data_IF_035193377877
#
_entry.id   IF_035193377877
#
_cell.length_a   1.000
_cell.length_b   1.000
_cell.length_c   1.000
_cell.angle_alpha   90.00
_cell.angle_beta   90.00
_cell.angle_gamma   90.00
#
_symmetry.space_group_name_H-M   'P 1'
#
loop_
_entity.id
_entity.type
_entity.pdbx_description
1 polymer ?
#
# COMPACT_ATOMS: atom_id res chain seq x y z
N UNK A 1 11.64 -1.87 -12.44
CA UNK A 1 10.61 -1.98 -11.96
C UNK A 1 10.83 -3.22 -10.18
N UNK A 2 10.48 -2.35 -8.97
CA UNK A 2 10.87 -2.99 -7.68
C UNK A 2 9.44 -4.07 -8.07
N UNK A 3 9.68 -4.64 -6.71
CA UNK A 3 8.26 -5.73 -6.63
C UNK A 3 8.07 -6.19 -5.29
N UNK A 4 6.84 -5.76 -4.65
CA UNK A 4 6.66 -5.42 -3.01
C UNK A 4 5.17 -6.13 -2.94
N UNK A 5 5.24 -6.26 -1.61
CA UNK A 5 3.88 -7.10 -0.96
C UNK A 5 3.52 -6.09 -0.02
N UNK A 6 1.88 -6.27 -0.07
CA UNK A 6 1.67 -4.84 1.11
C UNK A 6 -0.03 -5.16 1.99
N UNK A 7 0.63 -5.43 3.78
CA UNK A 7 -0.16 -5.87 4.47
C UNK A 7 -1.08 -4.67 4.99
N UNK A 8 -2.63 -5.52 4.81
CA UNK A 8 -3.75 -4.52 6.27
C UNK A 8 -3.79 -5.57 7.27
N UNK A 9 -3.23 -6.98 7.39
CA UNK A 9 -3.74 -7.98 8.22
C UNK A 9 -5.04 -8.11 8.12
N UNK A 10 -5.50 -8.51 7.00
CA UNK A 10 -6.98 -8.42 6.88
C UNK A 10 -7.40 -9.99 7.03
N UNK A 11 -8.43 -9.83 7.69
CA UNK A 11 -8.98 -11.20 8.29
C UNK A 11 -10.79 -10.99 8.36
N UNK A 12 -11.46 -13.02 7.89
CA UNK A 12 -12.64 -12.95 7.82
C UNK A 12 -12.89 -13.02 9.40
N UNK A 13 -11.68 -13.08 10.38
CA UNK A 13 -12.15 -13.57 12.28
C UNK A 13 -11.54 -12.68 12.67
N UNK A 14 -12.31 -11.57 13.17
CA UNK A 14 -11.83 -10.70 14.24
C UNK A 14 -11.73 -11.05 15.37
N UNK A 15 -11.56 -12.63 16.29
CA UNK A 15 -11.65 -12.97 17.27
C UNK A 15 -10.00 -12.88 17.28
N UNK A 16 -9.94 -13.31 18.78
CA UNK A 16 -8.14 -13.37 19.56
C UNK A 16 -7.90 -14.38 18.46
N UNK A 17 -8.16 -15.83 18.84
CA UNK A 17 -7.48 -16.69 17.59
C UNK A 17 -7.33 -16.22 16.16
N UNK A 18 -8.26 -15.60 15.34
CA UNK A 18 -7.98 -15.08 14.00
C UNK A 18 -6.92 -13.90 13.77
N UNK A 19 -7.06 -13.15 15.18
CA UNK A 19 -5.81 -12.50 15.05
C UNK A 19 -4.65 -13.03 15.35
N UNK A 20 -4.20 -13.69 16.14
CA UNK A 20 -3.19 -14.75 16.42
C UNK A 20 -2.52 -14.45 15.34
N UNK A 21 -3.75 -15.61 14.54
CA UNK A 21 -3.41 -16.40 13.34
C UNK A 21 -2.99 -15.20 11.40
N UNK A 22 -3.77 -14.36 11.64
CA UNK A 22 -3.41 -13.44 10.46
C UNK A 22 -2.16 -12.98 10.95
N UNK A 23 -1.73 -12.34 12.25
CA UNK A 23 -0.22 -11.95 12.31
C UNK A 23 1.06 -13.10 12.20
N UNK A 24 0.58 -14.18 12.35
CA UNK A 24 1.28 -15.45 12.37
C UNK A 24 1.94 -15.96 10.53
N UNK A 25 0.39 -15.38 10.05
CA UNK A 25 0.37 -15.82 8.53
C UNK A 25 1.50 -14.61 7.78
N UNK A 26 1.19 -14.02 8.27
CA UNK A 26 1.40 -12.08 7.84
C UNK A 26 3.42 -12.32 7.65
N UNK A 27 3.87 -12.65 8.91
CA UNK A 27 4.86 -12.94 9.12
C UNK A 27 5.73 -14.38 8.07
N UNK A 28 4.97 -15.55 8.14
CA UNK A 28 5.56 -16.49 7.35
C UNK A 28 5.60 -15.94 6.09
N UNK A 29 4.82 -15.15 5.29
CA UNK A 29 4.54 -14.53 3.90
C UNK A 29 5.57 -13.40 3.34
N UNK A 30 6.07 -12.49 4.56
CA UNK A 30 7.44 -11.73 4.70
C UNK A 30 8.10 -12.40 4.58
N UNK A 31 8.50 -13.43 5.50
CA UNK A 31 9.64 -14.08 5.38
C UNK A 31 10.26 -14.96 4.13
N UNK A 32 8.74 -15.10 3.50
CA UNK A 32 9.15 -16.13 2.09
C UNK A 32 9.13 -15.26 1.08
N UNK A 33 8.79 -14.08 1.05
CA UNK A 33 8.77 -12.55 0.23
C UNK A 33 10.53 -12.21 0.31
N UNK A 34 11.20 -12.07 1.18
CA UNK A 34 12.54 -12.28 1.32
C UNK A 34 13.53 -13.27 0.28
N UNK A 35 13.00 -14.81 1.09
CA UNK A 35 13.52 -15.64 0.20
C UNK A 35 13.20 -15.69 -1.45
N UNK A 36 11.97 -15.30 -1.89
CA UNK A 36 11.67 -15.23 -3.21
C UNK A 36 12.32 -13.96 -3.69
N UNK A 37 13.37 -12.97 -3.14
CA UNK A 37 13.75 -11.70 -3.97
C UNK A 37 12.60 -10.38 -3.95
N UNK A 38 11.63 -10.49 -3.12
CA UNK A 38 10.68 -9.38 -3.64
C UNK A 38 11.40 -8.24 -2.88
N UNK A 39 11.12 -6.75 -3.25
CA UNK A 39 12.38 -5.36 -2.94
C UNK A 39 11.53 -5.10 -1.47
N UNK A 40 10.51 -4.98 -1.03
CA UNK A 40 9.94 -4.08 -0.30
C UNK A 40 8.86 -5.12 0.17
N UNK A 41 8.69 -5.18 1.86
CA UNK A 41 7.28 -5.28 2.29
C UNK A 41 6.50 -3.99 3.30
N UNK A 42 5.56 -3.81 2.64
CA UNK A 42 4.67 -2.50 2.88
C UNK A 42 3.47 -2.52 4.06
N UNK A 43 3.87 -2.13 4.95
CA UNK A 43 2.51 -2.47 5.84
C UNK A 43 1.63 -1.07 6.04
N UNK A 44 0.22 -1.21 6.26
CA UNK A 44 -0.79 0.16 6.29
C UNK A 44 -0.67 0.49 7.55
N UNK A 45 -1.01 1.51 8.20
CA UNK A 45 -1.71 1.67 9.66
C UNK A 45 -3.07 2.11 9.55
N UNK A 46 -3.79 1.05 10.13
CA UNK A 46 -5.60 1.26 10.33
C UNK A 46 -5.68 1.30 12.00
N UNK A 47 -6.76 2.07 12.61
CA UNK A 47 -7.20 1.91 13.75
C UNK A 47 -8.79 1.96 13.42
N UNK A 48 -9.26 0.48 14.67
CA UNK A 48 -10.89 0.40 14.43
C UNK A 48 -11.22 -0.08 13.61
N UNK A 49 -10.74 -0.60 12.69
CA UNK A 49 -11.01 -0.88 11.19
C UNK A 49 -11.64 -2.50 11.07
N UNK A 50 -12.12 -3.13 11.82
CA UNK A 50 -12.88 -4.55 12.48
C UNK A 50 -12.69 -5.30 10.80
N UNK A 51 -12.41 -6.63 10.20
CA UNK A 51 -12.70 -7.31 9.26
C UNK A 51 -11.83 -6.32 7.86
N UNK A 52 -11.42 -5.58 7.95
CA UNK A 52 -10.92 -4.37 6.66
C UNK A 52 -9.10 -4.53 6.94
N UNK A 53 -8.98 -4.47 8.28
CA UNK A 53 -7.21 -3.69 8.45
C UNK A 53 -6.77 -4.06 9.87
N UNK A 54 -6.53 -4.92 10.51
CA UNK A 54 -6.01 -5.03 11.86
C UNK A 54 -4.18 -4.53 11.81
N UNK A 55 -3.48 -4.16 10.76
CA UNK A 55 -2.42 -4.04 11.30
C UNK A 55 -2.37 -2.14 11.53
N UNK A 56 -2.75 -1.95 13.16
CA UNK A 56 -2.95 -0.70 13.85
C UNK A 56 -1.39 -0.27 14.29
N UNK A 57 -0.56 -1.00 14.65
CA UNK A 57 1.19 -0.58 14.60
C UNK A 57 2.22 -0.96 13.83
N UNK A 58 2.23 -0.38 12.55
CA UNK A 58 3.23 -1.13 11.42
C UNK A 58 4.43 -1.08 12.09
N UNK A 59 4.94 -0.23 12.95
CA UNK A 59 6.09 0.05 13.10
C UNK A 59 6.61 -1.37 14.34
N UNK A 60 5.44 -1.57 15.10
CA UNK A 60 6.21 -2.79 15.76
C UNK A 60 6.17 -3.93 15.65
N UNK A 61 5.23 -4.26 13.98
CA UNK A 61 5.43 -5.21 12.95
C UNK A 61 6.53 -5.28 12.13
N UNK A 62 6.80 -4.15 11.73
CA UNK A 62 8.27 -3.50 10.85
C UNK A 62 9.34 -4.08 11.76
N UNK A 63 9.32 -3.72 12.86
CA UNK A 63 10.76 -3.95 14.05
C UNK A 63 10.68 -5.73 14.35
N UNK A 64 9.71 -6.08 13.96
CA UNK A 64 9.89 -7.96 14.24
C UNK A 64 10.33 -8.30 12.78
N UNK A 65 9.90 -7.81 11.93
CA UNK A 65 10.58 -8.29 10.68
C UNK A 65 11.91 -8.07 10.74
N UNK A 66 12.71 -7.00 11.34
CA UNK A 66 13.86 -6.15 11.07
C UNK A 66 14.85 -7.12 11.74
N UNK A 67 14.25 -7.84 12.88
CA UNK A 67 15.08 -8.95 13.53
C UNK A 67 15.02 -9.69 12.90
N UNK A 68 14.14 -10.22 12.16
CA UNK A 68 14.15 -11.63 11.25
C UNK A 68 14.23 -11.36 10.02
N UNK A 69 14.59 -10.55 9.17
CA UNK A 69 15.11 -10.63 7.72
C UNK A 69 16.78 -9.76 8.00
N UNK A 70 17.15 -9.75 6.68
CA UNK A 70 18.46 -9.07 6.40
C UNK A 70 18.77 -8.02 4.85
N UNK A 71 17.80 -8.26 3.98
CA UNK A 71 17.46 -7.96 3.06
C UNK A 71 16.40 -7.02 2.82
N UNK A 72 15.46 -7.38 2.84
CA UNK A 72 14.43 -6.61 1.87
C UNK A 72 14.14 -5.39 2.95
N UNK A 73 13.53 -4.41 2.06
CA UNK A 73 12.94 -3.41 2.62
C UNK A 73 11.90 -3.22 3.66
N UNK A 74 11.56 -2.53 4.25
CA UNK A 74 10.31 -1.87 5.43
C UNK A 74 9.69 -0.79 5.56
N UNK A 75 8.55 -1.23 4.63
CA UNK A 75 7.71 0.57 4.79
C UNK A 75 6.73 0.51 4.84
N UNK A 76 6.77 2.29 5.62
CA UNK A 76 5.03 2.02 5.82
C UNK A 76 4.66 2.26 4.90
N UNK A 77 2.92 2.21 4.92
CA UNK A 77 2.48 2.31 3.46
C UNK A 77 1.21 2.14 4.47
N UNK A 78 0.79 3.40 4.98
CA UNK A 78 1.64 4.67 5.04
C UNK A 78 1.17 4.64 7.09
N UNK A 79 2.70 5.84 7.63
CA UNK A 79 1.85 6.10 9.12
C UNK A 79 1.01 7.72 9.00
N UNK A 80 -0.18 7.55 9.79
CA UNK A 80 -1.16 8.38 10.02
C UNK A 80 -0.49 9.75 10.67
N UNK A 81 0.28 10.74 10.48
CA UNK A 81 0.74 11.46 10.65
C UNK A 81 -0.07 12.64 11.71
N UNK A 82 -1.55 12.79 11.55
CA UNK A 82 -2.15 13.74 12.31
C UNK A 82 -1.90 13.65 14.17
N UNK A 83 -1.65 14.98 14.82
CA UNK A 83 -0.99 15.09 15.81
C UNK A 83 -1.29 13.76 17.00
N UNK A 84 -2.48 13.64 16.98
CA UNK A 84 -3.24 12.95 18.38
C UNK A 84 -3.23 11.47 18.04
N UNK A 85 -3.14 11.28 16.66
CA UNK A 85 -2.32 9.68 15.81
C UNK A 85 -1.53 9.18 16.47
N UNK A 86 -0.66 9.91 15.58
CA UNK A 86 0.99 10.04 15.91
C UNK A 86 1.71 11.20 15.94
N UNK A 87 1.91 11.68 16.91
CA UNK A 87 2.82 13.04 17.73
C UNK A 87 4.12 13.07 16.57
N UNK A 88 4.52 14.02 15.82
CA UNK A 88 5.71 14.28 15.47
C UNK A 88 6.89 13.66 15.58
N UNK A 89 7.27 14.07 17.03
CA UNK A 89 8.28 13.11 17.63
C UNK A 89 8.20 12.09 17.72
N UNK A 90 7.62 11.18 18.29
CA UNK A 90 7.43 9.85 18.46
C UNK A 90 7.46 9.18 17.17
N UNK A 91 6.99 10.14 15.96
CA UNK A 91 6.79 9.19 14.50
C UNK A 91 8.27 9.68 14.33
N UNK A 92 9.04 10.37 14.35
CA UNK A 92 10.31 10.58 14.05
C UNK A 92 11.70 9.63 14.87
N UNK A 93 11.25 9.28 16.24
CA UNK A 93 11.81 8.43 17.02
C UNK A 93 11.92 7.29 16.70
N UNK A 94 10.76 6.44 16.47
CA UNK A 94 10.06 5.31 15.98
C UNK A 94 11.03 5.06 14.82
N UNK A 95 10.78 5.66 13.44
CA UNK A 95 11.14 5.53 12.42
C UNK A 95 12.30 5.47 12.19
N UNK A 96 13.35 6.37 13.08
CA UNK A 96 14.86 6.72 13.26
C UNK A 96 15.10 5.12 14.01
N UNK A 97 14.64 4.94 15.31
CA UNK A 97 15.25 3.27 15.79
C UNK A 97 14.70 2.17 14.58
N UNK A 98 13.69 2.48 14.12
CA UNK A 98 13.67 0.92 12.83
C UNK A 98 14.69 1.08 12.03
N UNK A 99 15.23 2.57 11.18
CA UNK A 99 15.64 2.56 10.32
C UNK A 99 17.53 2.11 10.70
N UNK A 100 18.14 2.51 11.92
CA UNK A 100 19.11 2.06 13.02
C UNK A 100 18.79 0.49 12.95
N UNK A 101 17.81 -0.37 13.43
CA UNK A 101 17.93 -1.96 13.73
C UNK A 101 17.86 -2.44 12.75
N UNK A 102 17.37 -1.85 11.16
CA UNK A 102 16.88 -2.74 9.67
C UNK A 102 18.18 -2.35 9.19
N UNK A 103 19.40 -1.89 10.15
CA UNK A 103 20.62 -1.47 9.17
C UNK A 103 20.41 -0.37 7.40
N UNK A 104 19.27 0.27 7.72
CA UNK A 104 18.59 1.35 6.81
C UNK A 104 17.95 0.64 5.33
N UNK A 105 17.18 0.11 5.96
CA UNK A 105 16.02 -0.85 4.80
C UNK A 105 14.61 0.15 5.24
N UNK A 106 14.40 1.17 5.34
CA UNK A 106 13.19 1.84 5.78
C UNK A 106 12.64 2.49 5.13
N UNK A 107 11.61 2.46 4.53
CA UNK A 107 10.72 3.26 3.52
C UNK A 107 9.79 3.98 3.97
N UNK A 108 9.90 5.24 4.79
CA UNK A 108 8.48 6.17 4.64
C UNK A 108 7.58 6.87 4.32
N UNK A 109 6.52 6.14 4.34
CA UNK A 109 5.71 6.58 3.67
C UNK A 109 4.38 6.94 4.44
N UNK A 110 3.98 8.34 4.37
CA UNK A 110 2.84 9.83 5.24
C UNK A 110 1.23 9.06 4.58
N UNK A 111 0.69 9.41 5.61
CA UNK A 111 -1.08 9.38 4.82
C UNK A 111 -1.97 10.47 5.96
N UNK A 112 -2.97 10.85 5.96
CA UNK A 112 -4.14 11.23 6.89
C UNK A 112 -4.85 10.23 7.35
N UNK A 113 -5.18 9.31 6.71
CA UNK A 113 -5.78 8.25 8.14
C UNK A 113 -7.27 8.47 6.72
N UNK A 114 -7.92 7.77 6.57
CA UNK A 114 -9.21 7.40 5.72
C UNK A 114 -10.81 7.54 5.97
N UNK A 115 -11.56 7.24 7.03
CA UNK A 115 -12.73 7.16 7.91
C UNK A 115 -12.91 8.09 8.66
N UNK A 116 -13.99 8.62 9.16
CA UNK A 116 -14.73 9.11 9.96
C UNK A 116 -14.16 8.14 11.40
N UNK A 117 -14.49 7.05 11.07
CA UNK A 117 -14.57 5.72 12.12
C UNK A 117 -12.67 6.04 12.63
N UNK A 118 -11.65 6.34 11.97
CA UNK A 118 -10.20 6.13 12.45
C UNK A 118 -10.69 7.98 13.27
N UNK A 119 -10.67 9.10 12.53
CA UNK A 119 -10.60 10.17 12.98
C UNK A 119 -11.24 10.43 14.13
N UNK A 120 -12.65 9.89 14.63
CA UNK A 120 -13.71 9.91 15.49
C UNK A 120 -12.75 9.46 16.64
N UNK A 121 -12.14 8.56 16.68
CA UNK A 121 -11.48 7.53 17.40
C UNK A 121 -10.34 8.35 18.50
N UNK A 122 -10.45 9.54 18.01
CA UNK A 122 -8.83 10.53 18.43
C UNK A 122 -9.39 11.98 18.49
N UNK A 123 -10.87 12.09 18.05
CA UNK A 123 -11.72 13.17 18.52
C UNK A 123 -11.42 14.09 17.28
N UNK A 124 -10.84 13.63 16.32
CA UNK A 124 -10.81 15.02 14.76
C UNK A 124 -12.28 14.22 13.89
N UNK A 125 -12.56 15.54 12.70
CA UNK A 125 -13.49 15.39 11.62
C UNK A 125 -12.08 15.60 10.75
N UNK A 126 -12.47 14.38 9.60
CA UNK A 126 -12.36 14.12 8.57
C UNK A 126 -11.63 15.76 7.69
N UNK A 127 -12.38 16.14 7.70
CA UNK A 127 -12.14 17.36 7.29
C UNK A 127 -11.13 18.51 7.66
N UNK A 128 -10.52 18.11 9.14
CA UNK A 128 -9.48 18.75 9.81
C UNK A 128 -7.70 18.14 9.32
N UNK A 129 -8.08 16.67 8.76
CA UNK A 129 -7.19 16.06 9.29
C UNK A 129 -5.64 16.47 8.07
N UNK A 130 -6.35 17.14 6.87
CA UNK A 130 -5.08 17.75 5.94
C UNK A 130 -3.93 18.85 6.23
N UNK A 131 -4.78 20.00 7.21
CA UNK A 131 -3.94 20.88 7.28
C UNK A 131 -2.85 20.49 8.68
N UNK A 132 -3.36 19.05 9.50
CA UNK A 132 -2.83 18.92 10.64
C UNK A 132 -1.72 17.89 10.15
N UNK A 133 -1.59 16.68 9.05
CA UNK A 133 -0.89 16.26 8.12
C UNK A 133 0.32 17.12 7.35
N UNK A 134 -0.21 18.46 7.27
CA UNK A 134 0.61 19.07 6.17
C UNK A 134 1.77 19.81 7.12
N UNK A 135 1.57 20.08 8.32
CA UNK A 135 2.41 20.72 9.60
C UNK A 135 3.46 19.37 9.83
N UNK A 136 2.68 18.18 9.98
CA UNK A 136 3.72 17.37 10.55
C UNK A 136 4.63 16.87 9.46
N UNK A 137 3.86 16.81 8.68
CA UNK A 137 4.92 16.54 7.20
C UNK A 137 6.16 17.08 7.26
N UNK A 138 5.62 18.46 7.23
CA UNK A 138 7.09 19.35 6.71
C UNK A 138 8.07 19.16 8.21
N UNK A 139 7.74 18.94 9.34
CA UNK A 139 8.31 19.08 11.01
C UNK A 139 9.15 17.67 11.08
N UNK A 140 8.49 16.26 10.72
CA UNK A 140 9.25 15.09 10.76
C UNK A 140 10.95 15.03 10.13
N UNK A 141 10.98 15.08 9.02
CA UNK A 141 12.28 15.14 8.42
C UNK A 141 13.23 16.23 8.76
N UNK A 142 12.85 17.65 9.29
CA UNK A 142 13.62 18.42 9.87
C UNK A 142 14.07 17.41 10.87
N UNK A 143 13.38 16.76 11.94
CA UNK A 143 13.55 16.12 13.15
C UNK A 143 14.79 14.97 12.79
N UNK A 144 15.18 14.52 11.90
CA UNK A 144 16.20 13.84 11.35
C UNK A 144 17.31 13.95 11.11
N UNK A 145 17.33 15.12 10.51
CA UNK A 145 18.57 15.99 10.41
C UNK A 145 19.14 17.03 11.26
N UNK A 146 18.42 17.88 11.85
CA UNK A 146 18.75 18.94 12.69
C UNK A 146 18.70 18.85 14.35
N UNK A 147 19.83 19.21 14.99
CA UNK A 147 20.60 18.77 16.39
C UNK A 147 19.45 19.26 17.79
N UNK A 148 18.66 20.18 17.29
CA UNK A 148 17.63 20.97 17.71
C UNK A 148 16.63 20.78 17.32
N UNK A 149 15.52 20.82 17.54
CA UNK A 149 13.58 21.53 17.24
C UNK A 149 13.00 22.18 17.87
N UNK A 150 12.74 23.52 17.41
CA UNK A 150 11.68 24.10 18.01
C UNK A 150 10.45 24.95 16.86
N UNK A 151 8.98 24.51 17.64
CA UNK A 151 8.20 24.43 16.44
C UNK A 151 7.27 25.27 17.45
N UNK A 152 6.57 26.09 17.41
CA UNK A 152 4.97 26.89 17.78
C UNK A 152 4.62 27.38 16.34
N UNK A 153 3.62 26.09 15.60
CA UNK A 153 2.57 26.07 15.01
C UNK A 153 1.10 25.89 15.88
N UNK A 154 0.40 26.35 14.61
CA UNK A 154 -0.87 25.96 14.75
C UNK A 154 -1.73 24.49 15.47
N UNK A 155 -1.06 23.42 15.38
CA UNK A 155 -1.53 22.11 15.82
C UNK A 155 -0.24 21.76 16.65
N UNK A 156 0.76 21.93 16.18
CA UNK A 156 2.22 21.36 16.69
C UNK A 156 2.68 22.22 17.89
N UNK A 157 3.23 22.20 19.14
CA UNK A 157 3.43 23.07 19.83
C UNK A 157 4.88 22.31 20.31
N UNK A 158 6.49 22.68 20.14
CA UNK A 158 7.77 22.01 20.53
C UNK A 158 8.54 23.24 20.58
N UNK A 159 8.16 23.37 22.34
CA UNK A 159 10.01 23.52 22.94
C UNK A 159 11.02 23.27 22.67
N UNK A 160 12.45 24.49 22.15
CA UNK A 160 13.06 23.94 21.98
C UNK A 160 13.87 22.81 22.35
N UNK A 161 14.40 21.83 21.81
CA UNK A 161 14.55 20.30 22.28
C UNK A 161 15.52 19.58 21.25
N UNK A 162 16.90 18.74 21.57
CA UNK A 162 16.15 17.50 20.87
C UNK A 162 16.09 16.41 20.48
N UNK A 163 16.15 15.88 19.26
CA UNK A 163 15.46 15.19 18.66
C UNK A 163 16.36 13.79 18.44
N UNK A 164 15.69 12.30 19.50
CA UNK A 164 17.39 11.15 19.16
C UNK A 164 16.26 10.25 19.23
N UNK A 165 16.59 8.98 18.82
CA UNK A 165 18.17 8.73 17.62
C UNK A 165 17.95 9.56 16.44
N UNK A 166 18.18 10.01 15.28
CA UNK A 166 18.67 10.06 14.21
C UNK A 166 18.64 8.89 13.14
N UNK A 167 17.97 8.31 12.32
CA UNK A 167 18.05 7.18 11.48
C UNK A 167 19.53 7.32 10.89
N UNK A 168 19.78 6.15 10.16
CA UNK A 168 21.20 5.64 9.45
C UNK A 168 20.85 5.96 8.44
N UNK A 169 20.04 6.12 7.31
CA UNK A 169 20.22 6.41 6.42
C UNK A 169 20.50 8.36 6.24
N UNK A 170 21.29 8.62 5.20
CA UNK A 170 21.09 10.14 4.78
C UNK A 170 21.22 11.07 3.84
N UNK A 171 20.27 11.56 4.12
CA UNK A 171 19.76 12.67 5.30
C UNK A 171 18.56 11.95 6.00
N UNK A 172 17.92 11.01 5.39
CA UNK A 172 16.43 10.44 6.10
C UNK A 172 16.50 9.06 4.99
N UNK A 173 15.39 8.60 5.53
CA UNK A 173 14.91 7.65 4.79
C UNK A 173 13.81 7.82 3.87
N UNK A 174 13.74 7.32 2.44
CA UNK A 174 13.14 7.97 1.12
C UNK A 174 11.95 8.19 1.71
N UNK A 175 10.73 8.94 1.19
CA UNK A 175 10.22 9.47 1.43
C UNK A 175 8.66 9.02 0.68
N UNK A 176 7.02 8.72 1.22
CA UNK A 176 6.37 8.40 0.11
C UNK A 176 5.13 9.15 0.74
N UNK A 177 4.22 9.08 -0.18
CA UNK A 177 2.54 9.46 0.42
C UNK A 177 1.50 9.20 -0.10
N UNK A 178 0.14 8.77 0.62
CA UNK A 178 -0.47 7.75 0.35
C UNK A 178 -1.62 8.70 -0.80
N UNK A 179 -1.74 8.15 -2.23
CA UNK A 179 -2.36 9.04 -2.87
C UNK A 179 -4.06 8.76 -3.37
N UNK A 180 -4.65 8.53 -2.83
CA UNK A 180 -6.22 8.02 -3.44
C UNK A 180 -6.87 8.72 -4.08
N UNK A 181 -6.61 9.91 -4.49
CA UNK A 181 -7.20 10.62 -5.26
C UNK A 181 -6.55 11.71 -6.31
N UNK A 182 -6.34 12.01 -6.71
CA UNK A 182 -5.92 13.57 -7.79
C UNK A 182 -5.25 14.53 -7.37
N UNK A 183 -6.07 15.09 -6.49
CA UNK A 183 -5.13 16.07 -5.15
C UNK A 183 -3.72 15.38 -4.48
N UNK A 184 -4.02 14.45 -4.26
CA UNK A 184 -2.94 13.52 -3.22
C UNK A 184 -1.56 13.36 -4.48
N UNK A 185 -2.25 13.07 -5.59
CA UNK A 185 -0.73 12.87 -6.87
C UNK A 185 -0.46 14.51 -7.06
N UNK A 186 -0.65 15.17 -7.37
CA UNK A 186 -0.58 16.43 -7.30
C UNK A 186 0.39 16.90 -6.59
N UNK A 187 -0.02 16.77 -5.07
CA UNK A 187 0.55 17.20 -3.79
C UNK A 187 2.15 16.33 -3.50
N UNK A 188 1.93 15.29 -3.81
CA UNK A 188 3.02 14.08 -4.18
C UNK A 188 4.37 14.69 -4.76
N UNK A 189 3.61 14.85 -5.97
CA UNK A 189 4.55 15.68 -6.84
C UNK A 189 5.49 16.98 -6.48
N UNK A 190 4.72 18.00 -6.31
CA UNK A 190 5.08 19.13 -6.01
C UNK A 190 5.61 18.90 -4.58
N UNK A 191 5.66 17.91 -3.70
CA UNK A 191 6.36 17.76 -2.65
C UNK A 191 7.64 17.29 -2.61
N UNK A 192 8.25 16.41 -3.54
CA UNK A 192 9.37 15.57 -4.26
C UNK A 192 9.05 14.15 -3.30
N UNK A 193 8.10 13.65 -3.35
CA UNK A 193 7.61 12.76 -2.54
C UNK A 193 7.27 11.72 -3.53
N UNK A 194 7.58 10.23 -3.00
CA UNK A 194 7.12 9.08 -3.36
C UNK A 194 5.52 9.08 -4.14
N UNK A 195 4.42 8.74 -4.78
CA UNK A 195 3.33 8.34 -4.70
C UNK A 195 3.19 6.90 -4.57
N UNK A 196 2.27 6.49 -3.48
CA UNK A 196 1.41 5.25 -3.07
C UNK A 196 0.28 5.11 -3.76
N UNK A 197 0.08 4.94 -4.85
CA UNK A 197 -1.52 4.59 -5.20
C UNK A 197 -2.75 3.47 -5.49
N UNK A 198 -3.70 3.39 -5.04
CA UNK A 198 -4.55 2.41 -5.47
C UNK A 198 -4.57 2.21 -7.12
N UNK A 199 -4.19 1.06 -7.44
CA UNK A 199 -4.48 0.09 -8.84
C UNK A 199 -5.43 -0.96 -9.01
N UNK A 200 -6.73 -0.57 -8.33
CA UNK A 200 -7.97 -1.36 -8.53
C UNK A 200 -8.81 -0.77 -9.73
N UNK A 201 -8.43 0.11 -10.57
CA UNK A 201 -9.17 0.23 -11.87
C UNK A 201 -8.00 0.15 -13.23
N UNK A 202 -6.67 -0.64 -12.71
CA UNK A 202 -6.72 -1.33 -13.20
C UNK A 202 -5.03 -0.89 -14.39
N UNK A 203 -3.98 -0.89 -15.34
CA UNK A 203 -3.29 -0.60 -15.88
C UNK A 203 -3.73 0.71 -16.41
N UNK A 204 -4.82 1.10 -17.00
CA UNK A 204 -5.33 2.19 -17.69
C UNK A 204 -5.18 3.59 -16.85
N UNK A 205 -6.18 3.31 -15.84
CA UNK A 205 -6.14 4.13 -14.58
C UNK A 205 -4.68 4.15 -13.66
N UNK A 206 -4.09 3.25 -13.74
CA UNK A 206 -2.82 3.47 -13.10
C UNK A 206 -1.96 4.64 -14.26
N UNK A 207 -2.10 4.17 -15.85
CA UNK A 207 -1.17 5.28 -17.01
C UNK A 207 -1.76 6.64 -16.68
N UNK A 208 -3.34 7.08 -15.95
CA UNK A 208 -3.49 8.47 -15.66
C UNK A 208 -3.37 9.21 -14.96
N UNK A 209 -2.75 8.48 -13.56
CA UNK A 209 -2.19 9.31 -12.29
C UNK A 209 -1.19 8.81 -12.83
N UNK A 210 -0.40 8.12 -12.82
CA UNK A 210 1.05 8.28 -13.08
C UNK A 210 1.92 9.69 -14.11
N UNK A 211 0.51 9.80 -15.23
CA UNK A 211 0.94 11.06 -15.69
C UNK A 211 0.74 12.77 -14.92
N UNK A 212 -0.62 12.59 -14.48
CA UNK A 212 -0.42 13.71 -13.08
C UNK A 212 0.56 13.93 -12.04
N UNK A 213 1.15 13.00 -11.22
CA UNK A 213 2.04 12.78 -10.96
C UNK A 213 3.24 12.92 -11.25
N UNK A 214 3.52 12.49 -12.47
CA UNK A 214 5.31 12.72 -13.21
C UNK A 214 5.16 14.66 -13.78
N UNK A 215 3.72 15.08 -13.79
CA UNK A 215 3.47 16.54 -14.55
C UNK A 215 3.81 17.40 -13.70
N UNK A 216 3.33 16.94 -12.12
CA UNK A 216 3.58 17.48 -11.08
C UNK A 216 4.96 17.63 -10.18
N UNK A 217 5.53 16.44 -10.75
CA UNK A 217 6.70 16.40 -10.22
C UNK A 217 7.76 16.88 -10.70
N UNK A 218 7.59 17.08 -12.48
CA UNK A 218 8.47 17.93 -13.66
C UNK A 218 8.38 19.37 -13.20
N UNK A 219 6.96 20.25 -12.58
CA UNK A 219 7.30 21.54 -12.39
C UNK A 219 7.46 21.65 -10.72
N UNK A 220 7.38 20.86 -10.03
CA UNK A 220 7.56 21.03 -8.59
C UNK A 220 8.79 22.77 -8.25
N UNK A 221 8.27 23.03 -7.04
CA UNK A 221 9.33 24.00 -6.73
C UNK A 221 10.09 23.62 -5.46
N UNK A 222 11.13 24.10 -5.32
CA UNK A 222 12.30 23.64 -4.10
C UNK A 222 11.56 23.88 -3.46
N UNK A 223 10.99 25.13 -3.07
CA UNK A 223 10.17 26.08 -1.88
C UNK A 223 9.13 25.09 -0.96
N UNK A 224 8.41 24.37 -2.06
CA UNK A 224 7.57 22.97 -2.01
C UNK A 224 8.13 21.32 -1.26
N UNK A 225 9.03 21.79 -1.02
CA UNK A 225 10.05 20.30 -1.18
C UNK A 225 9.89 19.49 0.30
N UNK A 226 9.35 18.65 0.68
CA UNK A 226 9.39 18.02 2.09
C UNK A 226 10.24 17.34 1.85
N UNK A 227 11.20 17.72 3.16
CA UNK A 227 12.62 16.51 3.53
C UNK A 227 13.68 17.11 2.76
N UNK A 228 14.79 16.77 2.69
CA UNK A 228 15.83 16.55 2.36
C UNK A 228 16.58 16.09 0.61
N UNK A 229 15.84 14.61 0.77
CA UNK A 229 16.08 13.43 -0.24
C UNK A 229 14.54 13.75 -0.87
N UNK A 230 14.45 13.97 -2.34
CA UNK A 230 13.25 13.65 -3.25
C UNK A 230 13.02 12.80 -3.88
N UNK A 231 11.89 12.12 -3.98
CA UNK A 231 11.88 10.80 -3.95
C UNK A 231 10.71 10.20 -5.18
N UNK A 232 11.34 9.96 -6.18
CA UNK A 232 10.42 10.10 -7.57
C UNK A 232 9.85 8.83 -8.13
N UNK A 233 9.24 8.44 -7.28
CA UNK A 233 8.72 7.32 -7.69
C UNK A 233 7.22 6.85 -7.71
N UNK A 234 6.68 6.15 -8.45
CA UNK A 234 5.18 5.72 -8.20
C UNK A 234 5.12 3.92 -8.14
N UNK A 235 4.75 3.71 -6.82
CA UNK A 235 4.07 2.06 -6.17
C UNK A 235 2.23 2.06 -6.48
N UNK A 236 1.99 1.29 -7.67
CA UNK A 236 0.46 0.80 -7.38
C UNK A 236 0.00 -0.53 -6.63
N UNK A 237 -0.81 -0.49 -6.23
CA UNK A 237 -1.35 -2.00 -5.39
C UNK A 237 -2.19 -2.71 -6.49
N UNK A 238 -1.77 -3.93 -6.71
CA UNK A 238 -1.99 -4.49 -7.30
C UNK A 238 -2.68 -5.88 -6.71
N UNK A 239 -4.07 -6.04 -6.43
CA UNK A 239 -4.92 -7.36 -5.60
C UNK A 239 -4.12 -9.13 -6.98
N UNK A 240 -4.49 -9.82 -6.20
CA UNK A 240 -2.80 -10.86 -6.85
C UNK A 240 -3.18 -12.25 -6.52
N UNK A 241 -3.82 -13.15 -7.68
CA UNK A 241 -3.39 -14.36 -7.07
C UNK A 241 -3.09 -15.36 -8.19
N UNK A 242 -2.04 -16.23 -7.97
CA UNK A 242 -1.20 -16.58 -8.71
C UNK A 242 -1.04 -18.19 -8.63
N UNK A 243 -1.47 -18.86 -9.14
CA UNK A 243 -1.68 -20.43 -8.90
C UNK A 243 -1.47 -21.29 -10.32
N UNK A 244 -1.01 -22.73 -9.98
CA UNK A 244 -1.01 -23.26 -11.07
C UNK A 244 -2.23 -23.27 -11.70
N UNK A 245 -3.15 -23.42 -11.10
CA UNK A 245 -4.56 -23.89 -11.81
C UNK A 245 -5.07 -22.37 -12.16
N UNK A 246 -4.97 -21.28 -13.33
CA UNK A 246 -5.72 -20.07 -13.34
C UNK A 246 -7.06 -19.70 -13.08
N UNK A 247 -7.67 -20.57 -13.48
CA UNK A 247 -9.35 -20.73 -13.05
C UNK A 247 -9.73 -20.86 -11.41
N UNK A 248 -9.11 -21.10 -11.02
CA UNK A 248 -9.05 -21.18 -9.70
C UNK A 248 -8.47 -20.17 -8.75
N UNK A 249 -7.48 -19.84 -9.48
CA UNK A 249 -6.67 -18.66 -9.03
C UNK A 249 -7.60 -17.03 -9.02
N UNK A 250 -8.24 -17.02 -10.73
CA UNK A 250 -9.50 -16.02 -10.44
C UNK A 250 -10.32 -16.03 -10.04
N UNK A 251 -11.32 -17.39 -9.62
CA UNK A 251 -11.97 -17.41 -8.64
C UNK A 251 -11.79 -17.42 -7.38
N UNK A 252 -10.91 -17.38 -6.65
CA UNK A 252 -10.43 -17.17 -4.95
C UNK A 252 -9.77 -15.23 -5.24
N UNK A 253 -9.50 -15.04 -6.20
CA UNK A 253 -8.50 -13.70 -6.87
C UNK A 253 -10.24 -12.64 -6.58
N UNK A 254 -11.55 -12.89 -7.32
CA UNK A 254 -12.36 -12.20 -7.13
C UNK A 254 -13.42 -12.18 -5.86
N UNK A 255 -13.14 -13.40 -5.27
CA UNK A 255 -13.97 -13.81 -4.13
C UNK A 255 -13.06 -12.79 -2.55
N UNK A 256 -12.05 -12.86 -3.03
CA UNK A 256 -10.57 -11.93 -2.15
C UNK A 256 -11.05 -10.72 -2.04
N UNK A 257 -11.13 -10.10 -3.32
CA UNK A 257 -11.24 -8.81 -3.78
C UNK A 257 -12.45 -8.21 -3.83
N UNK A 258 -13.91 -8.87 -3.51
CA UNK A 258 -15.02 -8.53 -3.06
C UNK A 258 -15.12 -8.56 -1.69
N UNK A 259 -14.43 -9.50 -0.66
CA UNK A 259 -14.33 -9.22 0.39
C UNK A 259 -13.94 -7.80 1.10
N UNK A 260 -12.47 -7.88 0.33
CA UNK A 260 -11.74 -6.45 0.68
C UNK A 260 -12.57 -5.03 0.23
N UNK A 261 -13.35 -4.91 -0.74
CA UNK A 261 -14.09 -4.02 -1.03
C UNK A 261 -15.17 -3.86 -0.13
N UNK A 262 -16.22 -4.53 -0.03
CA UNK A 262 -17.11 -4.79 0.97
C UNK A 262 -16.51 -4.45 2.27
N UNK A 263 -15.76 -4.67 2.84
CA UNK A 263 -14.85 -4.15 4.41
C UNK A 263 -14.38 -2.76 4.08
N UNK A 264 -14.08 -2.32 3.23
CA UNK A 264 -14.04 -1.01 2.70
C UNK A 264 -15.07 -0.26 3.03
N UNK A 265 -15.82 -0.26 1.99
CA UNK A 265 -17.25 0.31 1.83
C UNK A 265 -18.08 0.06 3.62
N UNK A 266 -17.96 -0.77 4.21
CA UNK A 266 -18.60 -0.92 5.59
C UNK A 266 -18.01 0.30 6.42
N UNK A 267 -16.66 0.78 6.21
CA UNK A 267 -15.95 1.75 7.42
C UNK A 267 -16.28 2.80 6.77
N UNK A 268 -16.25 2.87 5.29
CA UNK A 268 -16.00 4.61 4.48
C UNK A 268 -17.20 5.29 3.65
N UNK A 269 -18.30 4.14 3.73
CA UNK A 269 -19.29 4.95 3.15
C UNK A 269 -20.68 3.97 3.51
N UNK A 270 -20.42 3.07 5.14
CA UNK A 270 -21.31 3.04 5.77
C UNK A 270 -22.45 2.12 5.23
N UNK A 271 -21.32 0.92 3.94
CA UNK A 271 -21.74 -0.88 4.31
C UNK A 271 -22.48 -1.52 5.27
N UNK A 272 -22.63 -2.36 4.57
CA UNK A 272 -23.10 -3.84 5.70
C UNK A 272 -22.12 -4.32 6.11
N UNK A 273 -21.58 -4.76 7.26
CA UNK A 273 -20.88 -5.72 7.30
C UNK A 273 -20.39 -7.21 5.99
N UNK A 274 -19.40 -7.26 5.47
CA UNK A 274 -19.46 -8.55 4.62
C UNK A 274 -19.67 -9.99 5.46
N UNK A 275 -20.35 -10.59 4.87
CA UNK A 275 -20.24 -11.89 4.91
C UNK A 275 -20.27 -13.08 3.91
N UNK A 276 -19.17 -13.78 4.05
CA UNK A 276 -18.82 -14.03 2.78
C UNK A 276 -19.51 -15.58 2.70
N UNK A 277 -19.54 -16.09 3.95
CA UNK A 277 -20.37 -17.44 3.81
C UNK A 277 -21.89 -17.24 3.36
N UNK A 278 -22.59 -16.24 2.91
CA UNK A 278 -23.93 -15.74 2.13
C UNK A 278 -23.25 -15.79 0.76
N UNK A 279 -22.61 -15.96 0.43
CA UNK A 279 -21.88 -15.89 -1.11
C UNK A 279 -21.77 -17.11 -1.43
N UNK A 280 -22.77 -17.21 -2.80
CA UNK A 280 -22.84 -18.11 -3.90
C UNK A 280 -21.36 -18.60 -4.19
N UNK A 281 -21.54 -19.58 -5.36
CA UNK A 281 -19.84 -20.33 -5.48
C UNK A 281 -19.39 -19.48 -6.95
N UNK A 282 -20.17 -18.98 -7.67
CA UNK A 282 -20.35 -18.26 -8.55
C UNK A 282 -20.37 -16.95 -8.93
N UNK A 283 -19.47 -16.53 -8.36
CA UNK A 283 -18.85 -14.67 -8.36
C UNK A 283 -18.69 -13.92 -9.89
N UNK A 284 -18.96 -14.95 -10.71
CA UNK A 284 -18.28 -14.64 -12.71
C UNK A 284 -19.24 -15.13 -12.94
N UNK A 285 -19.67 -14.64 -13.86
CA UNK A 285 -20.85 -14.96 -15.43
C UNK A 285 -19.96 -15.42 -16.26
N UNK A 286 -19.63 -16.84 -16.94
CA UNK A 286 -19.17 -17.13 -18.01
C UNK A 286 -17.52 -16.92 -18.00
N UNK A 287 -17.06 -17.29 -19.21
CA UNK A 287 -15.76 -16.68 -19.76
C UNK A 287 -15.38 -14.94 -19.71
N UNK A 288 -16.34 -14.05 -19.91
CA UNK A 288 -16.44 -13.03 -19.93
C UNK A 288 -15.93 -11.85 -19.04
N UNK A 289 -15.50 -12.66 -17.65
CA UNK A 289 -14.87 -12.13 -16.75
C UNK A 289 -15.94 -10.75 -15.49
N UNK A 290 -16.91 -10.53 -16.13
CA UNK A 290 -17.99 -9.87 -15.65
C UNK A 290 -18.64 -10.28 -14.07
N UNK A 291 -17.93 -9.15 -13.12
CA UNK A 291 -18.75 -10.06 -11.76
C UNK A 291 -20.05 -9.90 -11.62
N UNK A 292 -20.48 -10.49 -11.19
CA UNK A 292 -22.07 -10.29 -10.64
C UNK A 292 -22.06 -9.99 -9.06
N UNK A 293 -22.20 -8.78 -8.95
CA UNK A 293 -22.70 -7.82 -8.02
C UNK A 293 -23.78 -8.02 -7.31
N UNK A 294 -24.48 -8.90 -6.54
CA UNK A 294 -25.64 -8.42 -6.07
C UNK A 294 -25.68 -7.22 -5.36
N UNK A 295 -25.63 -5.86 -6.10
CA UNK A 295 -25.43 -5.07 -5.42
C UNK A 295 -26.86 -4.54 -4.27
N UNK A 296 -26.12 -3.67 -3.18
CA UNK A 296 -27.45 -3.51 -2.22
C UNK A 296 -28.13 -2.02 -2.49
N UNK A 297 -27.71 -1.54 -3.75
CA UNK A 297 -28.07 -0.32 -4.26
C UNK A 297 -29.03 -0.50 -5.54
N UNK A 298 -29.27 -1.86 -5.63
CA UNK A 298 -30.29 -2.33 -6.88
C UNK A 298 -30.91 -4.01 -6.71
N UNK A 299 -32.15 -4.09 -6.48
CA UNK A 299 -33.15 -5.25 -5.93
C UNK A 299 -32.48 -6.14 -7.09
N UNK A 300 -31.85 -5.81 -7.84
CA UNK A 300 -32.03 -6.61 -8.99
C UNK A 300 -29.97 -6.92 -9.47
N UNK A 301 -29.86 -8.09 -9.76
CA UNK A 301 -27.84 -8.50 -10.51
C UNK A 301 -27.73 -7.68 -11.44
N UNK A 302 -26.92 -6.89 -10.98
CA UNK A 302 -26.19 -5.81 -11.67
C UNK A 302 -24.72 -6.21 -12.45
N UNK A 303 -24.72 -6.06 -13.71
CA UNK A 303 -23.86 -6.50 -14.22
C UNK A 303 -22.69 -5.01 -14.24
N UNK A 304 -21.71 -4.84 -13.67
CA UNK A 304 -21.15 -3.85 -13.21
C UNK A 304 -20.59 -3.23 -14.50
N UNK A 305 -20.58 -1.98 -14.76
CA UNK A 305 -19.76 -1.09 -16.12
C UNK A 305 -18.60 -0.67 -14.94
N UNK A 306 -17.50 -1.10 -15.53
CA UNK A 306 -16.17 -0.62 -14.89
C UNK A 306 -15.67 0.30 -15.33
N UNK A 307 -16.58 0.94 -16.15
CA UNK A 307 -16.18 2.83 -16.90
C UNK A 307 -16.41 3.53 -16.23
N UNK A 308 -17.81 3.11 -15.31
CA UNK A 308 -18.11 4.08 -13.66
C UNK A 308 -16.84 4.45 -13.11
N UNK A 309 -16.55 5.18 -12.53
CA UNK A 309 -15.54 5.59 -11.76
C UNK A 309 -15.89 5.10 -9.84
N UNK A 310 -16.70 5.16 -9.45
CA UNK A 310 -17.12 4.52 -8.46
C UNK A 310 -17.35 3.17 -8.55
N UNK A 311 -17.36 2.14 -9.59
CA UNK A 311 -17.14 0.44 -9.92
C UNK A 311 -15.76 0.30 -10.39
N UNK A 312 -15.29 0.88 -10.74
CA UNK A 312 -13.42 0.54 -11.25
C UNK A 312 -13.06 0.24 -9.90
N UNK A 313 -13.56 0.31 -8.66
CA UNK A 313 -12.42 -0.22 -7.92
C UNK A 313 -13.27 -1.80 -8.16
N UNK A 314 -14.42 -2.38 -8.27
CA UNK A 314 -14.56 -3.65 -8.44
C UNK A 314 -13.90 -4.39 -9.85
N UNK A 315 -13.32 -3.36 -10.49
CA UNK A 315 -12.40 -4.40 -11.26
C UNK A 315 -12.12 -5.65 -11.13
N UNK A 316 -12.17 -7.19 -11.92
CA UNK A 316 -12.14 -8.16 -11.75
C UNK A 316 -11.07 -8.91 -12.27
N UNK A 317 -10.83 -7.70 -12.85
CA UNK A 317 -9.28 -8.00 -14.50
C UNK A 317 -7.98 -7.32 -13.69
N UNK A 318 -7.80 -8.43 -12.57
CA UNK A 318 -6.54 -8.21 -12.13
C UNK A 318 -5.51 -9.20 -12.18
N UNK A 319 -4.02 -9.24 -11.45
CA UNK A 319 -3.01 -10.22 -11.60
C UNK A 319 -3.43 -11.40 -10.90
N UNK A 320 -4.94 -11.86 -11.89
CA UNK A 320 -5.55 -12.99 -11.00
C UNK A 320 -5.43 -14.65 -12.34
N UNK A 321 -4.87 -15.91 -11.81
CA UNK A 321 -4.43 -16.59 -12.63
C UNK A 321 -3.08 -17.55 -12.72
N UNK A 322 -2.59 -17.83 -13.91
CA UNK A 322 -1.45 -18.39 -13.91
C UNK A 322 -0.37 -17.40 -14.08
N UNK A 323 0.96 -17.73 -13.84
CA UNK A 323 2.27 -17.18 -14.25
C UNK A 323 2.63 -16.19 -15.21
N UNK A 324 2.01 -16.78 -16.30
CA UNK A 324 1.72 -15.89 -17.50
C UNK A 324 0.94 -14.45 -17.43
N UNK A 325 -0.48 -14.81 -16.78
CA UNK A 325 -1.21 -13.82 -16.63
C UNK A 325 -1.12 -12.82 -15.49
N UNK A 326 -0.59 -13.52 -14.79
CA UNK A 326 0.73 -12.31 -13.82
C UNK A 326 1.64 -11.61 -14.54
N UNK A 327 2.20 -11.74 -15.94
CA UNK A 327 3.47 -11.61 -16.34
C UNK A 327 2.80 -10.10 -17.16
N UNK A 328 1.48 -10.84 -17.98
CA UNK A 328 0.74 -10.22 -18.61
C UNK A 328 0.43 -8.60 -18.24
N UNK A 329 -0.13 -8.97 -16.89
CA UNK A 329 -0.79 -7.94 -16.13
C UNK A 329 0.01 -6.67 -15.49
N UNK A 330 1.18 -7.50 -15.38
CA UNK A 330 2.56 -6.62 -14.53
C UNK A 330 3.26 -6.06 -16.47
N UNK A 331 3.30 -6.55 -16.80
CA UNK A 331 3.89 -5.83 -17.97
C UNK A 331 2.98 -4.35 -18.41
N UNK A 332 1.90 -4.82 -18.27
CA UNK A 332 1.06 -3.53 -18.89
C UNK A 332 1.35 -2.45 -17.51
N UNK A 333 1.34 -2.79 -16.36
CA UNK A 333 1.84 -1.88 -15.26
C UNK A 333 3.23 -0.73 -15.92
N UNK A 334 4.22 -1.85 -15.85
CA UNK A 334 5.39 -1.37 -16.69
C UNK A 334 5.18 -0.05 -17.59
N UNK A 335 4.15 -0.74 -18.52
CA UNK A 335 3.80 0.33 -19.99
C UNK A 335 3.41 1.37 -19.27
N UNK A 336 2.31 1.04 -18.60
CA UNK A 336 1.94 2.60 -17.50
C UNK A 336 2.62 3.48 -16.57
N UNK A 337 3.98 2.94 -16.74
CA UNK A 337 5.29 3.64 -16.11
C UNK A 337 5.25 3.67 -14.43
N UNK A 338 4.92 2.32 -14.43
CA UNK A 338 5.17 1.84 -12.56
C UNK A 338 6.65 1.85 -12.30
N UNK A 339 6.81 2.52 -11.27
CA UNK A 339 8.43 2.16 -10.67
C UNK A 339 8.30 0.87 -9.63
N UNK A 340 7.12 0.16 -8.84
CA UNK A 340 6.93 -0.90 -7.72
C UNK A 340 5.64 -0.72 -7.82
N UNK A 341 5.40 -2.67 -8.46
CA UNK A 341 4.21 -3.14 -7.70
C UNK A 341 3.99 -3.66 -6.33
N UNK A 342 2.83 -3.21 -5.66
CA UNK A 342 2.63 -3.45 -4.99
C UNK A 342 1.69 -4.73 -4.44
N UNK A 343 1.97 -5.61 -4.56
CA UNK A 343 1.02 -7.29 -4.65
C UNK A 343 0.38 -7.18 -3.27
N UNK A 344 -0.90 -7.25 -3.67
CA UNK A 344 -2.08 -7.57 -2.38
C UNK A 344 -2.48 -8.70 -2.66
N UNK A 345 -1.55 -9.54 -1.44
CA UNK A 345 -1.95 -11.18 -2.13
C UNK A 345 -3.53 -11.26 -0.37
N UNK A 346 -3.15 -10.93 0.46
CA UNK A 346 -3.94 -10.66 1.63
C UNK A 346 -5.04 -9.91 1.49
N UNK A 347 -6.60 -10.73 0.89
CA UNK A 347 -7.66 -10.19 0.56
C UNK A 347 -8.29 -11.20 1.70
N UNK A 348 -8.65 -11.08 2.57
CA UNK A 348 -10.05 -11.69 4.02
C UNK A 348 -10.31 -13.06 3.41
N UNK A 349 -10.80 -13.52 2.38
CA UNK A 349 -11.01 -14.83 1.95
C UNK A 349 -10.02 -15.52 1.14
N UNK A 350 -8.69 -15.10 0.98
CA UNK A 350 -7.38 -15.50 0.16
C UNK A 350 -7.22 -16.92 1.34
N UNK A 351 -6.98 -18.44 1.08
CA UNK A 351 -5.97 -19.00 1.91
C UNK A 351 -4.58 -18.75 2.22
N UNK A 352 -4.47 -19.27 2.82
CA UNK A 352 -2.89 -18.65 3.92
C UNK A 352 -1.90 -19.61 2.06
N UNK A 353 -2.52 -20.87 1.93
CA UNK A 353 -1.82 -21.91 0.80
C UNK A 353 -2.00 -21.19 -0.50
N UNK A 354 -2.93 -20.44 -0.58
CA UNK A 354 -2.82 -19.93 -1.82
C UNK A 354 -1.98 -18.58 -1.89
N UNK A 355 -1.61 -17.60 -1.14
CA UNK A 355 -0.98 -16.77 -0.72
C UNK A 355 0.86 -17.15 -0.65
N UNK A 356 0.67 -18.00 0.02
CA UNK A 356 1.83 -18.56 -0.15
C UNK A 356 2.41 -19.45 -1.40
N UNK A 357 1.39 -19.81 -2.15
CA UNK A 357 1.94 -20.21 -3.72
C UNK A 357 1.94 -18.85 -4.60
N UNK A 358 1.19 -17.99 -3.89
CA UNK A 358 1.16 -16.95 -5.32
C UNK A 358 2.33 -16.23 -5.05
N UNK A 359 3.31 -16.19 -3.85
CA UNK A 359 4.62 -15.80 -3.03
C UNK A 359 5.71 -16.35 -4.07
N UNK A 360 5.56 -17.43 -3.87
CA UNK A 360 6.39 -18.29 -4.88
C UNK A 360 6.37 -18.29 -5.98
N UNK A 361 5.58 -18.66 -7.02
CA UNK A 361 5.10 -18.39 -8.64
C UNK A 361 5.70 -17.05 -8.58
N UNK A 362 5.58 -15.83 -7.99
CA UNK A 362 6.22 -14.36 -8.08
C UNK A 362 7.78 -14.37 -8.16
N UNK A 363 7.83 -15.06 -7.27
CA UNK A 363 9.40 -14.96 -7.09
C UNK A 363 10.06 -15.91 -7.74
N UNK A 364 9.91 -17.39 -7.90
CA UNK A 364 10.19 -17.80 -8.90
C UNK A 364 10.39 -17.42 -10.82
N UNK A 365 9.35 -17.12 -10.97
CA UNK A 365 8.80 -16.66 -12.33
C UNK A 365 8.82 -15.59 -12.51
N UNK A 366 8.17 -14.29 -11.85
CA UNK A 366 7.75 -13.27 -12.49
C UNK A 366 9.04 -12.19 -12.40
N UNK A 367 9.46 -12.21 -11.01
CA UNK A 367 10.70 -11.45 -10.85
C UNK A 367 11.73 -11.52 -11.21
N UNK A 368 12.22 -12.85 -11.52
CA UNK A 368 13.48 -13.06 -13.09
C UNK A 368 13.24 -12.84 -14.12
N UNK A 369 11.47 -13.04 -14.48
CA UNK A 369 11.48 -12.71 -15.94
C UNK A 369 11.38 -10.91 -16.13
N UNK A 370 11.20 -10.24 -15.20
CA UNK A 370 10.90 -8.80 -15.64
C UNK A 370 12.62 -8.60 -15.37
N UNK A 371 13.56 -9.52 -14.32
CA UNK A 371 14.74 -8.72 -14.15
C UNK A 371 15.79 -9.33 -15.44
N UNK A 372 15.36 -10.43 -15.86
CA UNK A 372 16.18 -10.57 -17.51
C UNK A 372 15.83 -9.48 -18.94
N UNK A 373 14.39 -9.05 -18.95
CA UNK A 373 13.54 -7.93 -19.36
C UNK A 373 14.40 -6.97 -19.42
N UNK A 374 14.82 -6.36 -18.08
CA UNK A 374 15.63 -4.95 -17.90
C UNK A 374 17.19 -5.22 -18.18
N UNK A 375 17.60 -6.31 -18.26
CA UNK A 375 19.36 -6.20 -18.24
C UNK A 375 19.39 -6.46 -19.83
N UNK A 376 18.33 -7.01 -20.74
CA UNK A 376 18.17 -6.97 -22.30
C UNK A 376 18.27 -5.71 -22.85
N UNK A 377 17.27 -5.09 -22.24
CA UNK A 377 17.20 -3.60 -22.39
C UNK A 377 18.57 -2.97 -22.50
N UNK A 378 19.06 -3.17 -21.41
CA UNK A 378 19.95 -2.56 -20.95
C UNK A 378 21.79 -2.25 -21.73
N UNK A 379 21.82 -4.19 -21.97
CA UNK A 379 22.72 -4.41 -23.38
C UNK A 379 22.08 -3.53 -24.77
N UNK A 380 20.86 -3.78 -25.30
CA UNK A 380 20.68 -3.33 -26.87
C UNK A 380 21.14 -1.39 -26.75
N UNK A 381 20.75 -1.12 -25.53
CA UNK A 381 20.67 0.75 -25.70
C UNK A 381 22.45 0.95 -25.38
N UNK A 382 23.40 -0.27 -24.60
CA UNK A 382 24.36 0.08 -24.88
C UNK A 382 25.48 0.11 -26.19
N UNK A 383 24.61 -0.78 -27.12
CA UNK A 383 25.16 -1.12 -28.03
C UNK A 383 24.57 -0.16 -29.38
N UNK A 384 23.81 0.30 -29.33
CA UNK A 384 23.11 1.69 -29.96
C UNK A 384 23.83 3.01 -29.71
#
# INVERSE_FOLDING_TARGET
MKFSLIYEAQTTDASREGDHRVFKETVEQALLAEQMGFDTVWCVEHTSLTNYAHMSAPETFLAYLAGRTTRIGLGHGVICLPPAMNHPIKVAERVAMLDILSGGRVHFGVGKGGSQQEAGAFGYDLAELQPMIDESMYLVPKMFVQDEIEHDGKYIKIPKRPIHPKPLQDPHPPMYMACTNNDGLLRAGQRGLGALVLGFGGPDEVAKKNAIYREAWATRKAEDQVGFRPTEHLAALCPTVVLNDGQQARKIGIRGQRYFMESLAYWYTGGERPNPDSWGDDLVKGNTGEMVIRSRFASEEVVVDFSDPALSMMNPNHAYGTVDDCIGYVGRLMEAGVDEVLFLCQMGTVSQEAQLETIRNIGEHVIPYFSRLKAEKQKAQVAA
#
